data_IF_335349870633
#
_entry.id   IF_335349870633
#
_cell.length_a   1.000
_cell.length_b   1.000
_cell.length_c   1.000
_cell.angle_alpha   90.00
_cell.angle_beta   90.00
_cell.angle_gamma   90.00
#
_symmetry.space_group_name_H-M   'P 1'
#
loop_
_entity.id
_entity.type
_entity.pdbx_description
1 polymer ?
#
# COMPACT_ATOMS: atom_id res chain seq x y z
N UNK A 1 7.66 18.44 -13.90
CA UNK A 1 7.46 17.18 -14.11
C UNK A 1 7.16 15.96 -12.93
N UNK A 2 6.07 15.33 -13.12
CA UNK A 2 5.96 14.65 -11.71
C UNK A 2 6.69 13.61 -11.66
N UNK A 3 7.00 13.24 -10.97
CA UNK A 3 7.92 12.03 -9.98
C UNK A 3 7.03 11.33 -9.58
N UNK A 4 7.19 10.01 -10.27
CA UNK A 4 6.00 8.87 -9.58
C UNK A 4 6.33 8.93 -8.46
N UNK A 5 5.59 8.38 -7.22
CA UNK A 5 6.06 8.15 -5.98
C UNK A 5 5.70 6.33 -5.88
N UNK A 6 6.87 6.00 -5.35
CA UNK A 6 6.75 4.23 -4.92
C UNK A 6 7.30 4.61 -3.51
N UNK A 7 6.50 3.71 -2.88
CA UNK A 7 6.43 3.25 -1.47
C UNK A 7 7.20 1.60 -1.35
N UNK A 8 7.79 1.28 -0.13
CA UNK A 8 8.25 -0.13 0.09
C UNK A 8 7.75 -0.55 1.47
N UNK A 9 7.67 -1.52 2.08
CA UNK A 9 7.06 -1.94 2.61
C UNK A 9 6.40 -1.06 4.10
N UNK A 10 8.11 -0.85 4.02
CA UNK A 10 8.17 0.29 5.66
C UNK A 10 7.72 1.59 5.36
N UNK A 11 7.92 2.08 4.29
CA UNK A 11 6.86 3.48 4.31
C UNK A 11 5.22 3.43 4.24
N UNK A 12 4.93 2.50 3.21
CA UNK A 12 3.44 1.73 3.73
C UNK A 12 3.03 1.75 5.49
N UNK A 13 3.68 0.79 5.79
CA UNK A 13 3.52 0.38 7.60
C UNK A 13 3.71 1.95 8.27
N UNK A 14 4.94 2.66 7.96
CA UNK A 14 5.19 3.64 9.02
C UNK A 14 3.70 4.53 9.64
N UNK A 15 4.08 4.86 10.53
CA UNK A 15 3.58 6.00 11.50
C UNK A 15 3.85 6.98 11.24
N UNK A 16 2.48 8.18 10.90
CA UNK A 16 2.81 9.54 10.76
C UNK A 16 3.08 10.24 12.16
N UNK A 17 3.09 11.02 12.72
CA UNK A 17 3.51 11.88 13.94
C UNK A 17 1.85 11.98 14.62
N UNK A 18 0.83 12.12 13.62
CA UNK A 18 -0.80 12.34 13.69
C UNK A 18 -1.12 10.72 14.40
N UNK A 19 -0.04 9.73 14.45
CA UNK A 19 -0.86 8.64 14.09
C UNK A 19 -1.16 7.85 12.80
N UNK A 20 -1.29 8.11 12.07
CA UNK A 20 -1.72 8.09 10.88
C UNK A 20 -0.95 6.93 9.61
N UNK A 21 -1.39 6.24 9.26
CA UNK A 21 -0.64 5.34 8.15
C UNK A 21 -1.28 5.02 7.17
N UNK A 22 -0.67 5.02 5.92
CA UNK A 22 -0.97 4.33 4.77
C UNK A 22 -1.95 3.18 4.59
N UNK A 23 -1.15 2.18 4.99
CA UNK A 23 -1.92 0.62 5.19
C UNK A 23 -1.84 1.01 7.05
N UNK A 24 -2.92 0.65 6.96
CA UNK A 24 -2.97 0.64 9.21
C UNK A 24 -3.40 -1.08 9.42
N UNK A 25 -2.51 -1.92 8.70
CA UNK A 25 -1.81 -3.73 9.19
C UNK A 25 -0.56 -3.30 9.91
N UNK A 26 -0.63 -4.72 9.98
CA UNK A 26 0.84 -5.31 10.87
C UNK A 26 1.43 -5.64 9.05
N UNK A 27 2.73 -6.33 9.32
CA UNK A 27 3.26 -6.52 8.19
C UNK A 27 3.19 -7.74 7.47
N UNK A 28 2.81 -8.81 8.42
CA UNK A 28 2.55 -10.40 8.17
C UNK A 28 1.05 -10.16 7.68
N UNK A 29 0.35 -9.23 8.22
CA UNK A 29 -1.10 -9.29 7.31
C UNK A 29 -0.98 -8.44 5.98
N UNK A 30 -0.17 -7.54 5.67
CA UNK A 30 -0.16 -6.85 4.50
C UNK A 30 0.34 -8.07 3.21
N UNK A 31 0.69 -8.81 3.86
CA UNK A 31 1.54 -9.88 2.87
C UNK A 31 0.56 -10.90 2.78
N UNK A 32 -0.30 -11.42 3.57
CA UNK A 32 -1.20 -12.01 3.46
C UNK A 32 -2.23 -11.46 2.84
N UNK A 33 -2.63 -9.74 3.06
CA UNK A 33 -3.44 -9.30 1.50
C UNK A 33 -3.13 -9.43 0.70
N UNK A 34 -1.73 -9.55 -0.09
CA UNK A 34 -1.04 -9.67 -1.21
C UNK A 34 -1.20 -10.82 -2.16
N UNK A 35 -0.98 -11.94 -1.01
CA UNK A 35 -1.63 -13.22 -1.62
C UNK A 35 -2.56 -13.27 -1.87
N UNK A 36 -3.56 -12.91 -0.97
CA UNK A 36 -5.36 -13.46 -1.09
C UNK A 36 -5.62 -12.45 -2.49
N UNK A 37 -4.89 -11.40 -2.56
CA UNK A 37 -5.28 -10.89 -3.91
C UNK A 37 -5.81 -9.48 -3.42
N UNK A 38 -6.26 -9.03 -2.33
CA UNK A 38 -7.12 -8.04 -1.91
C UNK A 38 -5.84 -6.40 -1.88
N UNK A 39 -4.86 -6.84 -2.01
CA UNK A 39 -4.00 -5.35 -1.89
C UNK A 39 -3.02 -5.78 -2.95
N UNK A 40 -2.82 -4.56 -3.84
CA UNK A 40 -1.68 -4.75 -4.97
C UNK A 40 -0.60 -5.49 -4.92
N UNK A 41 0.11 -6.11 -6.09
CA UNK A 41 0.86 -7.23 -6.13
C UNK A 41 2.30 -5.53 -6.03
N UNK A 42 3.28 -6.20 -5.24
CA UNK A 42 4.43 -5.20 -5.61
C UNK A 42 4.30 -5.03 -6.80
N UNK A 43 5.40 -4.03 -7.13
CA UNK A 43 6.63 -4.24 -8.89
C UNK A 43 7.49 -4.25 -8.07
N UNK A 44 8.73 -4.98 -8.72
CA UNK A 44 10.16 -4.82 -8.59
C UNK A 44 10.79 -3.90 -9.05
N UNK A 45 11.96 -3.08 -8.51
CA UNK A 45 12.51 -1.78 -8.75
C UNK A 45 14.09 -2.50 -8.22
N UNK A 46 14.71 -2.81 -9.38
CA UNK A 46 15.80 -3.91 -8.88
C UNK A 46 15.60 -5.12 -7.87
N UNK A 47 16.65 -4.84 -6.81
CA UNK A 47 15.97 -5.86 -6.21
C UNK A 47 15.28 -5.56 -5.02
N UNK A 48 14.47 -4.66 -5.00
CA UNK A 48 13.36 -3.82 -4.11
C UNK A 48 11.89 -4.79 -4.16
N UNK A 49 10.96 -4.55 -3.85
CA UNK A 49 9.46 -4.46 -3.57
C UNK A 49 9.34 -3.07 -3.65
N UNK A 50 8.30 -2.46 -4.70
CA UNK A 50 7.67 -1.52 -4.32
C UNK A 50 6.38 -1.17 -4.55
N UNK A 51 5.38 -0.21 -4.69
CA UNK A 51 4.04 0.02 -4.60
C UNK A 51 4.26 1.30 -5.16
N UNK A 52 3.21 1.42 -6.32
CA UNK A 52 3.61 2.69 -7.28
C UNK A 52 2.26 3.52 -6.32
N UNK A 53 2.31 4.91 -6.30
CA UNK A 53 1.37 5.91 -5.70
C UNK A 53 -0.05 5.84 -5.96
N UNK A 54 -0.08 5.15 -7.19
CA UNK A 54 -1.42 5.34 -8.45
C UNK A 54 -1.80 3.97 -7.86
N UNK A 55 -1.16 2.55 -7.78
CA UNK A 55 -1.58 1.28 -7.12
C UNK A 55 -2.46 1.80 -5.71
N UNK A 56 -1.41 2.67 -4.87
CA UNK A 56 -1.53 2.45 -3.07
C UNK A 56 -3.15 3.24 -3.49
N UNK A 57 -3.46 4.18 -4.07
CA UNK A 57 -4.39 5.25 -4.48
C UNK A 57 -5.50 4.76 -5.00
N UNK A 58 -5.58 3.76 -5.88
CA UNK A 58 -6.71 3.04 -6.51
C UNK A 58 -7.15 1.84 -5.38
N UNK A 59 -6.36 0.75 -4.73
CA UNK A 59 -7.03 -0.06 -3.59
C UNK A 59 -7.64 1.04 -2.19
N UNK A 60 -7.48 2.16 -1.97
CA UNK A 60 -7.89 3.21 -0.99
C UNK A 60 -9.00 3.17 -1.31
N UNK A 61 -8.83 4.12 -2.62
CA UNK A 61 -10.61 3.97 -3.21
C UNK A 61 -11.41 2.85 -3.54
N UNK A 62 -10.63 1.75 -3.39
CA UNK A 62 -11.33 0.22 -4.00
C UNK A 62 -12.41 0.14 -2.01
N UNK A 63 -11.16 0.10 -1.54
CA UNK A 63 -11.38 0.02 0.07
C UNK A 63 -12.29 0.49 0.76
N UNK A 64 -12.71 2.03 0.34
CA UNK A 64 -13.60 2.92 0.88
C UNK A 64 -14.91 2.95 0.78
N UNK A 65 -15.46 2.39 -0.13
CA UNK A 65 -16.17 1.56 -1.57
C UNK A 65 -16.80 0.57 -1.06
N UNK A 66 -15.90 -0.42 -0.66
CA UNK A 66 -16.73 -1.88 -0.09
C UNK A 66 -16.90 -1.60 1.35
N UNK A 67 -16.23 -0.58 2.44
CA UNK A 67 -16.97 -0.01 3.59
C UNK A 67 -18.07 0.29 3.65
N UNK A 68 -18.22 0.89 3.02
CA UNK A 68 -19.59 1.96 2.79
C UNK A 68 -21.39 0.68 2.28
N UNK A 69 -20.49 -0.21 1.39
CA UNK A 69 -21.48 -0.80 1.24
C UNK A 69 -22.42 -1.78 1.95
#
# INVERSE_FOLDING_TARGET
MIIPKFYNINDLLRQAPDGARIVPVSKPTLYRMVAAGTFPKPRKLGKRSVWSDEDITLWREQFMENVNG
#
